data_IF_189102769523
#
_entry.id   IF_189102769523
#
_cell.length_a   1.000
_cell.length_b   1.000
_cell.length_c   1.000
_cell.angle_alpha   90.00
_cell.angle_beta   90.00
_cell.angle_gamma   90.00
#
_symmetry.space_group_name_H-M   'P 1'
#
loop_
_entity.id
_entity.type
_entity.pdbx_description
1 polymer ?
#
# COMPACT_ATOMS: atom_id res chain seq x y z
N UNK A 1 -20.18 -19.51 -6.88
CA UNK A 1 -19.23 -19.67 -5.51
C UNK A 1 -18.53 -18.80 -5.23
N UNK A 2 -18.34 -17.84 -4.30
CA UNK A 2 -16.83 -17.31 -4.22
C UNK A 2 -15.05 -17.80 -3.55
N UNK A 3 -14.27 -17.77 -4.51
CA UNK A 3 -13.29 -18.57 -4.38
C UNK A 3 -11.76 -17.89 -4.22
N UNK A 4 -12.01 -16.70 -3.32
CA UNK A 4 -11.43 -15.73 -3.24
C UNK A 4 -11.36 -14.23 -3.29
N UNK A 5 -10.32 -13.24 -2.71
CA UNK A 5 -10.25 -12.17 -3.33
C UNK A 5 -9.15 -12.02 -4.62
N UNK A 6 -9.37 -11.64 -5.94
CA UNK A 6 -8.46 -11.49 -6.65
C UNK A 6 -7.78 -10.49 -6.94
N UNK A 7 -8.69 -9.12 -6.97
CA UNK A 7 -7.61 -7.71 -6.55
C UNK A 7 -8.59 -7.22 -5.38
N UNK A 8 -7.93 -5.56 -4.84
CA UNK A 8 -8.27 -4.46 -4.44
C UNK A 8 -8.75 -3.17 -5.59
N UNK A 9 -9.14 -2.03 -4.88
CA UNK A 9 -8.75 -0.87 -6.01
C UNK A 9 -8.78 -0.14 -5.08
N UNK A 10 -7.72 0.72 -5.18
CA UNK A 10 -7.45 2.06 -4.18
C UNK A 10 -7.75 3.59 -5.13
N UNK A 11 -8.13 4.21 -4.56
CA UNK A 11 -8.59 5.61 -5.46
C UNK A 11 -7.21 6.68 -4.84
N UNK A 12 -7.14 6.95 -5.99
CA UNK A 12 -6.37 8.42 -5.96
C UNK A 12 -6.70 9.73 -6.38
N UNK A 13 -5.93 10.85 -6.08
CA UNK A 13 -6.32 12.13 -6.67
C UNK A 13 -5.98 12.21 -8.51
N UNK A 14 -6.80 12.67 -9.25
CA UNK A 14 -6.70 12.99 -10.62
C UNK A 14 -5.47 13.56 -10.93
N UNK A 15 -4.63 12.59 -11.79
CA UNK A 15 -3.09 12.97 -12.73
C UNK A 15 -2.74 12.47 -11.97
N UNK A 16 -2.44 11.79 -10.39
CA UNK A 16 -1.52 11.28 -9.65
C UNK A 16 -1.00 9.85 -10.18
N UNK A 17 -1.08 9.27 -11.17
CA UNK A 17 -0.97 7.79 -11.58
C UNK A 17 1.03 7.59 -10.96
N UNK A 18 1.99 8.73 -11.55
CA UNK A 18 3.38 9.00 -11.51
C UNK A 18 3.49 8.97 -9.77
N UNK A 19 2.95 9.45 -8.86
CA UNK A 19 3.30 9.37 -7.80
C UNK A 19 3.00 7.35 -7.31
N UNK A 20 1.55 7.07 -7.61
CA UNK A 20 1.30 5.49 -7.53
C UNK A 20 2.63 5.04 -7.90
N UNK A 21 2.80 5.09 -9.27
CA UNK A 21 4.11 4.27 -9.94
C UNK A 21 5.36 4.16 -8.86
N UNK A 22 5.73 5.21 -8.29
CA UNK A 22 7.00 5.79 -7.07
C UNK A 22 6.52 5.15 -6.04
N UNK A 23 5.40 5.16 -5.45
CA UNK A 23 5.02 4.43 -4.17
C UNK A 23 4.67 3.00 -4.08
N UNK A 24 3.61 2.74 -4.96
CA UNK A 24 3.26 1.17 -4.68
C UNK A 24 4.05 0.49 -5.76
N UNK A 25 4.99 0.81 -6.78
CA UNK A 25 5.97 0.05 -7.59
C UNK A 25 7.19 0.40 -6.71
N UNK A 26 8.24 1.44 -6.16
CA UNK A 26 9.12 1.28 -5.69
C UNK A 26 9.52 1.25 -4.21
N UNK A 27 8.18 2.22 -3.49
CA UNK A 27 8.24 2.09 -2.19
C UNK A 27 7.74 0.90 -1.63
N UNK A 28 6.54 0.20 -1.95
CA UNK A 28 6.68 -1.00 -1.21
C UNK A 28 7.39 -2.26 -2.56
N UNK A 29 7.81 -1.95 -3.26
CA UNK A 29 8.38 -3.24 -4.39
C UNK A 29 7.18 -4.19 -4.64
N UNK A 30 5.99 -3.32 -5.25
CA UNK A 30 5.03 -4.54 -6.06
C UNK A 30 5.24 -4.78 -7.16
N UNK A 31 5.00 -5.45 -8.13
CA UNK A 31 5.33 -6.08 -9.63
C UNK A 31 4.56 -4.70 -10.76
N UNK A 32 4.33 -3.73 -11.74
CA UNK A 32 3.91 -3.29 -12.13
C UNK A 32 2.97 -4.82 -13.04
N UNK A 33 2.18 -5.09 -13.57
CA UNK A 33 1.10 -5.39 -14.16
C UNK A 33 0.50 -4.64 -15.21
N UNK A 34 0.70 -5.36 -16.87
CA UNK A 34 -0.03 -4.47 -17.88
C UNK A 34 -1.57 -4.42 -17.38
N UNK A 35 -2.24 -3.13 -18.02
CA UNK A 35 -3.72 -2.80 -18.07
C UNK A 35 -3.94 -2.95 -19.57
N UNK A 36 -5.42 -3.17 -19.70
CA UNK A 36 -6.14 -3.27 -21.35
C UNK A 36 -5.45 -1.91 -21.95
N UNK A 37 -5.83 -2.45 -23.15
CA UNK A 37 -5.05 -1.03 -23.84
C UNK A 37 -5.89 0.53 -23.75
N UNK A 38 -7.33 0.65 -23.34
CA UNK A 38 -8.32 1.46 -23.17
C UNK A 38 -8.08 1.60 -22.12
N UNK A 39 -6.90 1.20 -21.08
CA UNK A 39 -6.98 1.94 -19.62
C UNK A 39 -5.78 2.98 -19.41
N UNK A 40 -5.31 2.51 -20.60
CA UNK A 40 -3.40 3.29 -19.79
C UNK A 40 -3.47 4.14 -19.92
N UNK A 41 -2.88 5.10 -18.44
CA UNK A 41 -2.97 6.20 -18.41
C UNK A 41 -4.30 6.56 -17.42
N UNK A 42 -5.38 5.69 -17.80
CA UNK A 42 -6.32 5.91 -16.39
C UNK A 42 -6.18 4.92 -14.97
N UNK A 43 -5.54 3.84 -14.79
CA UNK A 43 -5.34 3.33 -14.06
C UNK A 43 -3.66 2.23 -14.06
N UNK A 44 -3.84 1.97 -12.80
CA UNK A 44 -2.12 1.17 -12.65
C UNK A 44 -2.60 -0.68 -11.98
N UNK A 45 -2.38 -1.06 -12.61
CA UNK A 45 -2.09 -2.29 -11.44
C UNK A 45 -1.13 -3.20 -11.18
N UNK A 46 -1.03 -3.56 -10.34
CA UNK A 46 0.42 -4.16 -9.68
C UNK A 46 0.23 -5.62 -8.88
N UNK A 47 1.03 -6.78 -8.78
CA UNK A 47 0.57 -7.98 -8.25
C UNK A 47 1.18 -8.21 -7.38
N UNK A 48 0.84 -8.65 -6.41
CA UNK A 48 0.89 -9.16 -4.98
C UNK A 48 1.94 -10.80 -4.64
N UNK A 49 3.34 -10.07 -5.02
CA UNK A 49 4.13 -11.41 -5.37
C UNK A 49 3.94 -12.27 -6.44
N UNK A 50 3.98 -13.47 -6.00
CA UNK A 50 3.28 -14.58 -7.05
C UNK A 50 2.29 -15.18 -6.19
N UNK A 51 1.01 -14.68 -5.67
CA UNK A 51 -0.15 -15.03 -5.36
C UNK A 51 -1.41 -14.82 -6.66
N UNK A 52 -1.32 -14.02 -7.89
CA UNK A 52 -2.02 -14.14 -8.48
C UNK A 52 -2.73 -12.78 -7.65
N UNK A 53 -2.96 -12.09 -6.91
CA UNK A 53 -3.69 -11.20 -6.23
C UNK A 53 -3.17 -9.74 -7.32
N UNK A 54 -4.14 -8.66 -6.86
CA UNK A 54 -3.20 -7.69 -7.54
C UNK A 54 -4.05 -6.78 -6.39
N UNK A 55 -3.36 -5.48 -6.60
CA UNK A 55 -3.81 -3.93 -6.35
C UNK A 55 -3.65 -3.26 -7.42
N UNK A 56 -4.98 -2.46 -7.56
CA UNK A 56 -5.16 -1.47 -8.88
C UNK A 56 -5.78 -0.06 -8.05
N UNK A 57 -5.15 0.85 -8.80
CA UNK A 57 -4.72 2.26 -8.34
C UNK A 57 -5.70 2.98 -9.40
N UNK A 58 -6.85 3.72 -9.21
CA UNK A 58 -7.49 4.12 -10.11
C UNK A 58 -8.03 5.89 -9.62
N UNK A 59 -8.47 6.72 -10.66
CA UNK A 59 -8.74 7.55 -9.85
C UNK A 59 -10.08 7.82 -9.03
N UNK A 60 -10.37 8.28 -7.97
CA UNK A 60 -11.42 8.66 -7.48
C UNK A 60 -11.28 9.19 -6.55
N UNK A 61 -12.68 9.79 -5.50
CA UNK A 61 -12.65 10.53 -3.83
C UNK A 61 -11.71 9.90 -3.04
N UNK A 62 -10.91 10.45 -2.58
CA UNK A 62 -10.40 10.01 -1.06
C UNK A 62 -10.50 10.64 0.10
N UNK A 63 -10.26 9.45 1.18
CA UNK A 63 -10.49 10.30 2.51
C UNK A 63 -9.63 9.76 3.47
N UNK A 64 -8.63 11.07 3.72
CA UNK A 64 -7.80 10.52 4.64
C UNK A 64 -7.53 10.20 6.07
N UNK A 65 -9.21 10.30 6.46
CA UNK A 65 -9.58 9.78 8.11
C UNK A 65 -10.10 8.43 8.14
N UNK A 66 -10.52 7.85 6.20
CA UNK A 66 -10.76 6.59 6.59
C UNK A 66 -9.91 5.35 7.43
N UNK A 67 -11.17 4.34 7.71
CA UNK A 67 -10.93 3.12 8.82
C UNK A 67 -10.36 2.39 7.36
N UNK A 68 -11.10 2.13 6.73
CA UNK A 68 -10.96 1.64 5.73
C UNK A 68 -9.00 0.80 4.85
N UNK A 69 -9.31 -0.70 5.44
CA UNK A 69 -8.04 -0.61 4.84
C UNK A 69 -8.07 -2.29 3.86
N UNK A 70 -7.18 -2.70 2.80
CA UNK A 70 -6.09 -3.88 2.83
C UNK A 70 -5.49 -3.89 4.00
N UNK A 71 -4.72 -5.54 4.04
CA UNK A 71 -4.01 -5.75 5.19
C UNK A 71 -3.19 -7.00 4.34
N UNK A 72 -1.90 -6.21 4.13
CA UNK A 72 -0.85 -7.06 3.07
C UNK A 72 -0.20 -8.35 4.10
N UNK A 73 -0.14 -9.15 4.11
CA UNK A 73 0.86 -10.29 4.43
C UNK A 73 2.10 -10.85 4.13
N UNK A 74 3.44 -10.04 4.67
CA UNK A 74 4.49 -10.66 4.74
C UNK A 74 5.02 -11.98 5.26
N UNK A 75 6.47 -12.52 4.75
CA UNK A 75 6.58 -14.13 4.41
C UNK A 75 6.96 -14.06 6.09
N UNK A 76 7.60 -12.76 6.74
CA UNK A 76 8.86 -12.86 7.62
C UNK A 76 8.62 -11.93 8.48
N UNK A 77 8.97 -11.50 9.76
CA UNK A 77 9.27 -10.79 10.49
C UNK A 77 10.51 -9.63 9.76
N UNK A 78 11.47 -9.97 9.13
CA UNK A 78 12.51 -9.08 8.39
C UNK A 78 11.75 -8.33 7.30
N UNK A 79 10.83 -8.98 6.92
CA UNK A 79 10.32 -9.12 5.51
C UNK A 79 9.11 -7.70 5.73
N UNK A 80 8.83 -7.50 7.27
CA UNK A 80 7.47 -6.56 7.80
C UNK A 80 8.41 -5.21 8.46
N UNK A 81 9.65 -5.56 8.73
CA UNK A 81 10.34 -4.46 8.98
C UNK A 81 11.65 -3.76 7.85
N UNK A 82 11.74 -4.39 6.59
CA UNK A 82 11.99 -3.78 5.79
C UNK A 82 10.91 -2.84 4.94
N UNK A 83 10.25 -3.47 5.25
CA UNK A 83 9.05 -2.68 4.24
C UNK A 83 8.80 -1.62 4.92
N UNK A 84 8.33 -1.69 6.12
CA UNK A 84 8.61 -0.76 7.13
C UNK A 84 9.50 0.51 6.88
N UNK A 85 10.89 0.16 7.28
CA UNK A 85 11.56 1.08 6.65
C UNK A 85 11.48 1.59 5.71
N UNK A 86 11.40 1.10 4.08
CA UNK A 86 11.28 1.75 2.86
C UNK A 86 9.83 2.85 3.15
N UNK A 87 9.16 2.56 3.85
CA UNK A 87 8.04 3.28 3.68
C UNK A 87 8.14 4.58 4.40
N UNK A 88 8.68 4.38 5.64
CA UNK A 88 9.38 6.05 6.82
C UNK A 88 10.67 6.20 5.92
N UNK A 89 11.33 5.76 5.68
CA UNK A 89 12.36 6.48 4.27
C UNK A 89 11.83 7.46 3.73
N UNK A 90 11.30 7.10 2.46
CA UNK A 90 10.05 7.64 1.77
C UNK A 90 9.41 8.52 2.33
N UNK A 91 8.80 8.48 3.16
CA UNK A 91 7.96 9.57 4.26
C UNK A 91 9.06 10.91 4.51
N UNK A 92 10.14 10.68 5.41
CA UNK A 92 11.16 11.11 5.79
C UNK A 92 11.66 11.77 4.57
N UNK A 93 12.35 11.07 3.95
CA UNK A 93 12.69 11.83 2.24
C UNK A 93 11.70 13.23 1.70
N UNK A 94 10.42 12.81 2.26
CA UNK A 94 9.11 13.53 1.09
C UNK A 94 9.14 13.64 -0.57
N UNK A 95 8.38 14.46 -0.89
CA UNK A 95 8.29 14.48 -2.21
C UNK A 95 6.56 14.67 -2.96
N UNK A 96 6.15 14.40 -3.70
CA UNK A 96 4.71 14.18 -4.03
C UNK A 96 4.03 12.94 -3.68
N UNK A 97 4.99 11.83 -3.90
CA UNK A 97 4.52 10.64 -3.87
C UNK A 97 4.89 9.96 -2.26
N UNK A 98 5.06 10.82 -1.78
CA UNK A 98 6.02 10.72 -0.07
C UNK A 98 4.06 10.39 0.99
N UNK A 99 4.27 9.37 1.61
CA UNK A 99 3.46 8.55 2.03
C UNK A 99 3.00 9.78 3.75
N UNK A 100 1.82 9.76 3.06
CA UNK A 100 1.04 10.89 4.29
C UNK A 100 1.38 10.54 6.29
N UNK A 101 1.58 9.16 5.98
CA UNK A 101 2.09 8.92 7.69
C UNK A 101 2.39 7.61 7.23
N UNK A 102 3.70 6.99 8.43
CA UNK A 102 4.61 6.05 8.86
C UNK A 102 4.91 5.93 9.69
N UNK A 103 4.81 4.48 10.00
CA UNK A 103 5.37 4.27 11.09
C UNK A 103 6.68 4.21 11.82
N UNK A 104 7.42 4.45 12.86
CA UNK A 104 8.60 4.61 12.76
C UNK A 104 9.44 3.49 12.80
N UNK A 105 10.37 2.89 12.27
CA UNK A 105 11.27 1.73 12.58
C UNK A 105 11.94 2.15 13.96
N UNK A 106 11.91 0.88 15.36
CA UNK A 106 12.06 0.81 16.75
C UNK A 106 10.99 1.99 17.46
N UNK A 107 10.51 2.22 17.03
CA UNK A 107 9.30 2.78 17.65
C UNK A 107 7.84 2.10 18.00
N UNK A 108 7.15 2.36 19.10
CA UNK A 108 5.60 1.42 18.49
C UNK A 108 5.01 1.78 17.81
N UNK A 109 4.79 0.56 17.08
CA UNK A 109 3.58 0.95 15.89
C UNK A 109 2.43 1.27 16.47
N UNK A 110 1.68 1.87 15.43
CA UNK A 110 0.21 2.82 15.31
C UNK A 110 -0.97 1.08 15.14
N UNK A 111 -2.08 1.71 15.69
CA UNK A 111 -3.06 0.37 15.91
C UNK A 111 -3.28 -0.23 17.57
N UNK A 112 -4.38 -0.94 17.71
CA UNK A 112 -4.53 -1.55 18.70
C UNK A 112 -2.99 -2.87 18.69
N UNK A 113 -2.08 -3.07 20.40
CA UNK A 113 -1.41 -3.99 20.72
C UNK A 113 -2.05 -5.17 21.49
N UNK A 114 -1.32 -6.04 21.43
CA UNK A 114 -1.72 -6.91 22.60
C UNK A 114 -1.62 -8.77 21.77
N UNK A 115 -1.89 -9.46 23.08
CA UNK A 115 -1.71 -10.92 22.62
C UNK A 115 -2.36 -11.40 21.84
N UNK A 116 -3.75 -11.29 21.75
CA UNK A 116 -5.00 -10.98 20.39
C UNK A 116 -4.59 -10.62 19.04
N UNK A 117 -3.46 -9.81 19.14
CA UNK A 117 -3.21 -8.80 17.73
C UNK A 117 -1.76 -9.84 17.32
N UNK A 118 -2.10 -9.96 16.12
CA UNK A 118 -0.68 -9.72 14.88
C UNK A 118 0.87 -8.82 15.30
N UNK A 119 1.70 -8.78 15.06
CA UNK A 119 2.47 -8.27 14.51
C UNK A 119 2.14 -7.05 13.25
N UNK A 120 1.92 -5.96 13.78
CA UNK A 120 1.22 -5.59 12.47
C UNK A 120 1.76 -3.74 13.06
N UNK A 121 1.51 -3.20 11.45
CA UNK A 121 1.93 -1.70 11.66
C UNK A 121 0.81 -0.91 10.32
N UNK A 122 0.30 0.15 10.54
CA UNK A 122 -0.09 1.16 9.55
C UNK A 122 1.15 2.45 8.61
N UNK A 123 0.50 2.41 7.70
CA UNK A 123 1.08 3.49 6.52
C UNK A 123 -0.71 4.43 6.26
N UNK A 124 0.01 5.28 5.54
CA UNK A 124 -0.95 6.19 5.00
C UNK A 124 -0.46 6.16 3.44
N UNK A 125 -0.74 5.96 2.48
CA UNK A 125 0.16 6.24 0.95
C UNK A 125 -0.27 7.93 1.05
N UNK A 126 0.22 8.73 -0.18
CA UNK A 126 0.52 9.67 -0.75
C UNK A 126 -0.85 10.41 -1.25
N UNK A 127 -1.90 9.42 -1.14
CA UNK A 127 -3.32 9.51 -1.28
C UNK A 127 -4.60 9.85 0.01
N UNK A 128 -3.67 9.51 0.95
CA UNK A 128 -4.28 9.08 2.46
C UNK A 128 -5.38 7.56 2.54
N UNK A 129 -5.20 6.57 1.39
CA UNK A 129 -5.44 5.31 2.07
C UNK A 129 -4.83 4.39 2.84
N UNK A 130 -5.18 4.39 4.06
CA UNK A 130 -5.07 3.25 5.39
C UNK A 130 -4.55 2.04 4.50
N UNK A 131 -3.22 1.29 5.19
CA UNK A 131 -2.90 0.01 4.17
C UNK A 131 -2.53 -0.36 5.84
N UNK A 132 -2.57 -1.63 5.77
CA UNK A 132 -2.08 -2.60 7.34
C UNK A 132 -1.29 -3.13 6.97
N UNK A 133 0.04 -4.01 7.43
CA UNK A 133 0.98 -4.81 6.97
C UNK A 133 1.30 -5.70 8.39
N UNK A 134 1.42 -7.37 8.09
CA UNK A 134 0.96 -8.47 8.87
C UNK A 134 2.15 -9.67 7.95
N UNK A 135 2.63 -10.38 9.56
CA UNK A 135 2.97 -11.25 9.13
C UNK A 135 1.75 -12.54 9.19
#
# INVERSE_FOLDING_TARGET
MISGIAHINLPIPQGTLDQAEEFYGTTLGLTSAPVPELQKGTILWFDIGSSGQQVHISFGATDPEANRHPCFKLSSPEELEEIKASIYDHHVRGGAAAPMAADKPGDVNSGAQGKEYPTRFFARDFAGNRLEFTI
#
